data_IF_019391300752
#
_entry.id   IF_019391300752
#
_cell.length_a   1.000
_cell.length_b   1.000
_cell.length_c   1.000
_cell.angle_alpha   90.00
_cell.angle_beta   90.00
_cell.angle_gamma   90.00
#
_symmetry.space_group_name_H-M   'P 1'
#
loop_
_entity.id
_entity.type
_entity.pdbx_description
1 polymer ?
#
# COMPACT_ATOMS: atom_id res chain seq x y z
N UNK A 1 30.55 -0.83 37.52
CA UNK A 1 30.27 0.50 36.62
C UNK A 1 30.34 0.26 35.83
N UNK A 2 28.84 0.84 34.95
CA UNK A 2 27.92 0.31 34.58
C UNK A 2 28.47 0.94 33.05
N UNK A 3 28.18 0.23 31.64
CA UNK A 3 28.06 0.98 30.47
C UNK A 3 26.65 0.27 29.91
N UNK A 4 25.79 1.17 29.72
CA UNK A 4 24.32 1.06 29.10
C UNK A 4 25.16 1.67 27.78
N UNK A 5 25.03 0.45 26.64
CA UNK A 5 24.93 0.78 25.22
C UNK A 5 23.46 0.64 25.04
N UNK A 6 22.84 1.71 24.37
CA UNK A 6 21.51 1.90 24.17
C UNK A 6 21.62 2.13 22.17
N UNK A 7 21.23 1.03 21.93
CA UNK A 7 20.89 0.95 20.26
C UNK A 7 19.68 1.60 20.01
N UNK A 8 19.87 2.77 18.83
CA UNK A 8 18.65 3.64 18.28
C UNK A 8 19.20 3.43 17.18
N UNK A 9 17.88 3.26 16.24
CA UNK A 9 18.18 3.33 14.23
C UNK A 9 18.02 2.34 14.20
N UNK A 10 17.01 1.46 13.22
CA UNK A 10 16.09 2.51 12.38
C UNK A 10 14.60 1.73 12.75
N UNK A 11 13.55 2.66 12.83
CA UNK A 11 12.07 2.53 12.50
C UNK A 11 11.56 3.51 11.47
N UNK A 12 12.14 3.28 10.26
CA UNK A 12 11.47 4.40 9.05
C UNK A 12 11.27 3.52 7.76
N UNK A 13 10.83 2.13 7.88
CA UNK A 13 10.09 1.62 6.59
C UNK A 13 8.71 0.61 6.65
N UNK A 14 7.77 1.03 7.81
CA UNK A 14 6.59 0.70 8.20
C UNK A 14 5.72 1.78 7.53
N UNK A 15 5.88 2.62 7.27
CA UNK A 15 4.91 3.75 6.57
C UNK A 15 4.84 3.46 4.73
N UNK A 16 5.76 2.43 4.28
CA UNK A 16 5.70 2.40 2.70
C UNK A 16 4.97 1.90 2.05
N UNK A 17 3.65 0.63 2.86
CA UNK A 17 3.00 -0.40 2.42
C UNK A 17 1.48 0.80 2.71
N UNK A 18 1.29 1.68 3.08
CA UNK A 18 0.00 2.51 3.31
C UNK A 18 -0.51 3.50 1.82
N UNK A 19 0.72 3.97 1.55
CA UNK A 19 0.63 4.64 0.07
C UNK A 19 -0.01 4.36 -0.72
N UNK A 20 0.60 2.90 -1.46
CA UNK A 20 0.12 1.52 -2.33
C UNK A 20 -1.67 1.44 -2.09
N UNK A 21 -2.05 1.69 -1.38
CA UNK A 21 -3.26 1.12 -1.54
C UNK A 21 -4.38 2.02 -1.92
N UNK A 22 -3.91 3.58 -1.18
CA UNK A 22 -4.72 4.90 -1.71
C UNK A 22 -4.58 5.11 -3.44
N UNK A 23 -3.25 4.37 -4.14
CA UNK A 23 -2.95 4.93 -5.16
C UNK A 23 -3.48 3.75 -6.56
N UNK A 24 -4.47 2.63 -6.08
CA UNK A 24 -5.04 1.53 -7.02
C UNK A 24 -6.70 2.01 -6.93
N UNK A 25 -7.24 3.04 -6.34
CA UNK A 25 -8.77 3.69 -6.33
C UNK A 25 -8.69 4.69 -6.99
N UNK A 26 -7.87 5.87 -7.10
CA UNK A 26 -7.92 6.71 -8.00
C UNK A 26 -7.42 6.90 -9.16
N UNK A 27 -6.42 5.42 -9.58
CA UNK A 27 -5.39 5.48 -10.63
C UNK A 27 -6.52 4.59 -12.30
N UNK A 28 -7.43 4.20 -11.77
CA UNK A 28 -8.35 3.80 -13.09
C UNK A 28 -8.32 4.69 -14.03
N UNK A 29 -7.63 4.78 -15.05
CA UNK A 29 -7.73 5.56 -15.91
C UNK A 29 -8.85 5.81 -17.21
N UNK A 30 -9.80 6.74 -16.80
CA UNK A 30 -10.75 7.30 -17.71
C UNK A 30 -10.11 6.94 -19.14
N UNK A 31 -11.36 5.98 -19.42
CA UNK A 31 -10.22 6.07 -21.41
C UNK A 31 -10.82 6.87 -22.39
N UNK A 32 -10.10 7.91 -22.17
CA UNK A 32 -10.05 9.14 -22.90
C UNK A 32 -10.06 8.50 -24.51
N UNK A 33 -10.80 8.81 -25.45
CA UNK A 33 -10.77 8.93 -26.98
C UNK A 33 -9.66 9.58 -27.74
N UNK A 34 -8.89 8.61 -28.16
CA UNK A 34 -7.59 9.09 -29.01
C UNK A 34 -8.06 10.50 -30.44
N UNK A 35 -7.34 11.95 -30.30
CA UNK A 35 -8.07 12.72 -31.23
C UNK A 35 -5.99 12.97 -31.70
N UNK A 36 -6.02 12.45 -32.68
CA UNK A 36 -5.11 12.75 -33.60
C UNK A 36 -5.40 14.05 -34.29
N UNK A 37 -4.90 15.13 -33.50
CA UNK A 37 -4.76 16.49 -34.16
C UNK A 37 -3.08 17.24 -33.86
N UNK A 38 -2.51 17.15 -34.99
CA UNK A 38 -1.12 18.13 -35.13
C UNK A 38 -0.91 19.44 -35.06
N UNK A 39 -0.52 20.14 -34.02
CA UNK A 39 0.23 20.93 -33.54
C UNK A 39 0.88 21.32 -32.04
N UNK A 40 2.25 20.78 -32.13
CA UNK A 40 3.33 21.12 -30.80
C UNK A 40 2.68 20.38 -30.11
N UNK A 41 2.79 19.07 -30.08
CA UNK A 41 2.97 17.93 -29.12
C UNK A 41 4.46 18.41 -28.64
N UNK A 42 4.08 18.55 -27.11
CA UNK A 42 5.81 18.56 -26.14
C UNK A 42 6.06 17.14 -25.95
N UNK A 43 7.32 16.64 -26.28
CA UNK A 43 8.09 15.80 -27.24
C UNK A 43 8.57 14.92 -25.30
N UNK A 44 8.55 15.86 -24.50
CA UNK A 44 8.45 15.82 -22.91
C UNK A 44 7.65 16.49 -22.32
N UNK A 45 7.07 15.76 -21.19
CA UNK A 45 6.08 16.32 -20.17
C UNK A 45 6.36 15.63 -19.12
N UNK A 46 6.11 16.11 -17.55
CA UNK A 46 5.67 15.14 -16.45
C UNK A 46 4.77 15.77 -15.73
N UNK A 47 4.46 14.81 -15.12
CA UNK A 47 3.50 14.80 -13.98
C UNK A 47 4.19 15.17 -12.32
N UNK A 48 4.34 15.51 -11.44
CA UNK A 48 4.86 15.48 -10.18
C UNK A 48 3.54 15.35 -9.27
N UNK A 49 3.34 14.53 -8.19
CA UNK A 49 2.31 14.31 -7.09
C UNK A 49 2.97 14.28 -5.79
N UNK A 50 2.02 15.03 -4.71
CA UNK A 50 2.54 14.61 -3.27
C UNK A 50 1.33 14.48 -2.57
N UNK A 51 1.45 13.53 -1.39
CA UNK A 51 0.23 13.16 -0.37
C UNK A 51 0.32 13.71 0.79
N UNK A 52 1.89 14.54 0.68
CA UNK A 52 2.06 14.80 1.67
C UNK A 52 1.47 16.45 2.60
N UNK A 53 1.35 16.63 3.98
CA UNK A 53 0.97 18.00 3.89
C UNK A 53 2.18 18.68 4.78
N UNK A 54 2.20 20.06 5.08
CA UNK A 54 3.78 20.74 5.70
C UNK A 54 2.47 20.93 7.22
N UNK A 55 3.54 21.56 8.01
CA UNK A 55 2.87 21.60 9.43
C UNK A 55 3.80 22.73 9.55
N UNK A 56 3.32 24.44 9.44
CA UNK A 56 3.92 25.16 9.93
C UNK A 56 4.90 25.56 11.22
N UNK A 57 5.71 25.83 10.92
CA UNK A 57 7.13 25.92 12.18
C UNK A 57 8.02 24.59 12.11
N UNK A 58 7.38 23.35 11.72
CA UNK A 58 7.95 22.04 11.63
C UNK A 58 9.04 21.61 10.86
N UNK A 59 9.98 20.39 11.12
CA UNK A 59 10.91 19.95 9.52
C UNK A 59 9.87 18.86 9.53
N UNK A 60 9.88 18.75 7.98
CA UNK A 60 8.98 17.63 7.37
C UNK A 60 9.57 16.75 6.81
N UNK A 61 9.17 15.83 5.87
CA UNK A 61 9.40 14.80 4.93
C UNK A 61 8.41 14.59 4.05
N UNK A 62 9.11 15.60 2.69
CA UNK A 62 7.70 15.79 1.55
C UNK A 62 7.88 14.11 1.11
N UNK A 63 7.27 13.41 0.18
CA UNK A 63 7.20 12.44 -0.23
C UNK A 63 6.45 12.74 -1.98
N UNK A 64 7.01 12.29 -2.79
CA UNK A 64 6.85 12.81 -4.19
C UNK A 64 6.48 11.56 -5.29
N UNK A 65 6.01 11.91 -6.21
CA UNK A 65 6.14 10.63 -7.52
C UNK A 65 5.91 11.31 -8.57
N UNK A 66 6.77 11.50 -9.36
CA UNK A 66 6.95 11.65 -10.76
C UNK A 66 6.95 10.65 -11.28
N UNK A 67 6.09 11.00 -12.61
CA UNK A 67 6.34 10.44 -13.85
C UNK A 67 6.45 11.35 -15.17
N UNK A 68 7.36 10.65 -15.68
CA UNK A 68 7.48 11.43 -17.46
C UNK A 68 6.95 10.94 -18.43
N UNK A 69 6.45 11.74 -19.15
CA UNK A 69 5.82 11.29 -19.86
C UNK A 69 6.49 11.75 -21.57
N UNK A 70 6.46 11.04 -22.59
CA UNK A 70 7.48 11.02 -24.15
C UNK A 70 6.39 9.85 -24.62
N UNK A 71 6.75 10.64 -26.26
CA UNK A 71 6.38 10.25 -27.28
C UNK A 71 7.05 9.62 -27.85
N UNK A 72 8.24 10.07 -28.02
CA UNK A 72 9.51 9.43 -29.49
C UNK A 72 10.65 9.07 -28.59
N UNK A 73 10.63 8.02 -27.34
CA UNK A 73 11.52 7.87 -26.19
C UNK A 73 12.72 8.67 -25.59
N UNK A 74 11.93 10.49 -25.60
CA UNK A 74 12.67 10.71 -24.79
C UNK A 74 12.63 10.52 -23.45
N UNK A 75 13.96 10.13 -22.53
CA UNK A 75 14.47 9.84 -21.20
C UNK A 75 14.46 11.80 -20.26
N UNK A 76 13.86 11.50 -19.13
CA UNK A 76 14.18 13.05 -18.38
C UNK A 76 15.97 12.29 -17.73
N UNK A 77 16.29 12.87 -17.77
CA UNK A 77 18.18 13.42 -17.36
C UNK A 77 18.13 14.20 -15.97
N UNK A 78 17.85 15.16 -16.21
CA UNK A 78 17.54 16.32 -14.83
C UNK A 78 16.31 16.04 -14.17
N UNK A 79 16.16 16.47 -13.33
CA UNK A 79 14.92 17.26 -12.77
C UNK A 79 15.29 17.92 -11.38
N UNK A 80 14.83 19.13 -11.76
CA UNK A 80 14.81 20.40 -10.52
C UNK A 80 13.64 20.50 -9.86
N UNK A 81 13.40 21.40 -8.49
CA UNK A 81 12.45 21.68 -7.85
C UNK A 81 12.82 22.74 -7.30
N UNK A 82 11.78 23.87 -6.89
CA UNK A 82 11.84 25.42 -6.38
C UNK A 82 10.95 25.83 -5.58
N UNK A 83 10.94 25.45 -4.55
CA UNK A 83 10.41 25.21 -3.07
C UNK A 83 9.93 27.12 -2.89
N UNK A 84 8.81 27.29 -2.49
CA UNK A 84 8.47 28.81 -2.61
C UNK A 84 9.26 29.46 -1.29
N UNK A 85 9.06 30.77 -0.92
CA UNK A 85 9.56 31.24 0.41
C UNK A 85 8.77 30.90 1.49
N UNK A 86 9.10 30.62 2.55
CA UNK A 86 9.48 30.04 3.67
C UNK A 86 9.18 28.50 3.60
N UNK A 87 9.49 27.99 2.65
CA UNK A 87 9.53 26.19 2.94
C UNK A 87 11.16 25.96 2.20
N UNK A 88 12.19 25.54 3.23
CA UNK A 88 13.67 25.72 3.23
C UNK A 88 13.82 24.02 2.83
N UNK A 89 14.45 23.69 1.94
CA UNK A 89 15.04 22.41 1.41
C UNK A 89 16.15 21.85 2.52
N UNK A 90 16.45 20.76 2.96
CA UNK A 90 17.59 20.73 3.83
C UNK A 90 18.37 19.17 3.42
N UNK A 91 17.86 18.23 2.59
CA UNK A 91 17.78 17.33 2.36
C UNK A 91 16.80 16.47 1.36
N UNK A 92 17.61 15.11 0.52
CA UNK A 92 16.22 14.61 -0.50
C UNK A 92 16.43 13.28 -0.55
N UNK A 93 16.04 12.79 -1.70
CA UNK A 93 16.43 11.41 -2.20
C UNK A 93 17.65 11.56 -2.37
N UNK A 94 18.96 10.78 -2.37
CA UNK A 94 19.45 10.47 -2.35
C UNK A 94 20.21 9.89 -4.19
N UNK A 95 19.25 9.67 -4.81
CA UNK A 95 18.80 9.41 -6.02
C UNK A 95 17.04 9.04 -6.70
N UNK A 96 16.96 9.23 -8.07
CA UNK A 96 15.53 8.89 -8.59
C UNK A 96 15.70 7.71 -9.72
N UNK A 97 15.17 7.15 -10.16
CA UNK A 97 15.09 6.20 -11.05
C UNK A 97 15.43 4.79 -11.16
N UNK A 98 15.72 4.31 -12.44
CA UNK A 98 15.50 2.69 -12.09
C UNK A 98 17.12 2.52 -11.41
N UNK A 99 17.06 1.42 -10.61
CA UNK A 99 17.59 1.07 -9.57
C UNK A 99 18.45 1.80 -8.34
N UNK A 100 18.13 2.63 -8.03
CA UNK A 100 18.24 3.81 -7.07
C UNK A 100 19.59 4.23 -6.74
N UNK A 101 20.27 4.40 -6.27
CA UNK A 101 21.66 5.10 -5.37
C UNK A 101 22.78 4.32 -6.44
N UNK A 102 22.76 2.99 -6.70
CA UNK A 102 23.64 2.11 -6.94
C UNK A 102 23.40 1.95 -8.76
N UNK A 103 22.69 2.42 -9.04
CA UNK A 103 22.20 2.07 -10.57
C UNK A 103 22.94 2.95 -11.26
N UNK A 104 23.46 1.94 -12.56
CA UNK A 104 24.47 2.96 -13.39
C UNK A 104 23.27 4.28 -14.75
N UNK A 105 22.52 4.67 -13.87
CA UNK A 105 21.28 4.86 -14.66
C UNK A 105 20.13 5.86 -13.78
N UNK A 106 20.80 5.70 -12.68
CA UNK A 106 19.82 6.45 -11.48
C UNK A 106 20.37 8.10 -11.63
N UNK A 107 19.37 9.16 -11.29
CA UNK A 107 19.48 10.87 -11.46
C UNK A 107 20.21 10.80 -10.24
N UNK A 108 21.31 11.17 -9.37
CA UNK A 108 22.08 11.46 -8.06
C UNK A 108 21.45 12.59 -7.87
N UNK A 109 20.70 13.16 -6.90
CA UNK A 109 20.95 14.02 -6.30
C UNK A 109 22.36 15.04 -6.07
N UNK A 110 22.18 16.31 -6.64
CA UNK A 110 23.40 17.44 -7.14
C UNK A 110 23.40 18.35 -5.33
N UNK A 111 22.75 18.30 -5.10
CA UNK A 111 22.50 19.24 -3.80
C UNK A 111 21.77 20.19 -3.24
N UNK A 112 21.31 20.93 -3.00
CA UNK A 112 20.23 22.22 -2.40
C UNK A 112 21.18 23.54 -2.92
N UNK A 113 20.63 24.83 -3.28
CA UNK A 113 21.03 25.80 -3.82
C UNK A 113 19.80 26.66 -3.10
N UNK A 114 20.03 27.03 -2.27
CA UNK A 114 18.73 28.43 -1.68
C UNK A 114 17.50 27.11 -1.37
N UNK A 115 16.79 27.46 -2.42
CA UNK A 115 15.32 27.17 -2.35
C UNK A 115 14.96 25.94 -3.22
N UNK A 116 16.13 25.40 -4.07
CA UNK A 116 16.34 24.77 -5.22
C UNK A 116 17.01 22.98 -5.20
N UNK A 117 16.17 22.40 -5.09
CA UNK A 117 16.96 20.79 -4.93
C UNK A 117 16.90 19.90 -6.23
N UNK A 118 18.22 19.58 -7.02
CA UNK A 118 18.02 18.94 -8.28
C UNK A 118 18.80 17.11 -8.34
N UNK A 119 18.54 16.74 -9.10
CA UNK A 119 19.02 15.44 -9.33
C UNK A 119 19.34 15.28 -10.69
N UNK A 120 20.07 14.69 -11.24
CA UNK A 120 20.84 14.62 -12.51
C UNK A 120 21.76 15.49 -12.87
N UNK A 121 22.32 15.36 -14.50
CA UNK A 121 23.17 16.15 -14.47
C UNK A 121 22.93 17.11 -16.08
N UNK A 122 21.90 17.28 -16.49
CA UNK A 122 21.11 18.01 -17.55
C UNK A 122 22.60 18.16 -18.44
N UNK A 123 23.38 16.62 -19.06
CA UNK A 123 24.76 16.18 -19.69
C UNK A 123 23.53 16.04 -21.15
N UNK A 124 22.49 15.93 -21.62
CA UNK A 124 21.16 15.88 -22.61
C UNK A 124 22.39 14.01 -22.69
N UNK A 125 22.75 13.42 -22.35
CA UNK A 125 23.20 12.10 -22.81
C UNK A 125 22.46 10.56 -21.90
N UNK A 126 21.36 10.01 -22.35
CA UNK A 126 20.85 8.53 -21.58
C UNK A 126 19.77 9.89 -19.97
N UNK A 127 19.37 9.25 -20.24
CA UNK A 127 18.00 9.38 -19.05
C UNK A 127 17.61 8.64 -18.50
N UNK A 128 17.68 8.92 -16.64
CA UNK A 128 17.37 7.82 -15.82
C UNK A 128 15.78 7.56 -15.13
N UNK A 129 15.05 8.95 -15.78
CA UNK A 129 14.05 8.95 -15.79
C UNK A 129 12.57 7.93 -16.82
N UNK A 130 12.81 6.64 -17.14
CA UNK A 130 12.00 6.26 -18.30
C UNK A 130 10.51 6.78 -18.21
N UNK A 131 9.80 7.18 -19.10
CA UNK A 131 8.21 7.65 -19.64
C UNK A 131 7.77 6.18 -19.07
N UNK A 132 6.50 6.80 -18.66
CA UNK A 132 5.27 5.87 -17.86
C UNK A 132 5.79 5.17 -17.18
N UNK A 133 7.20 5.71 -16.62
CA UNK A 133 7.48 4.85 -15.06
C UNK A 133 7.60 5.79 -13.98
N UNK A 134 6.45 5.68 -12.54
CA UNK A 134 6.45 5.70 -11.81
C UNK A 134 7.33 6.27 -11.28
N UNK A 135 8.26 6.57 -10.29
CA UNK A 135 9.55 7.07 -9.70
C UNK A 135 8.96 7.84 -8.27
N UNK A 136 9.34 7.06 -7.46
CA UNK A 136 8.96 7.91 -5.33
C UNK A 136 10.43 8.44 -5.25
N UNK A 137 10.45 9.70 -4.53
CA UNK A 137 11.06 10.21 -4.05
C UNK A 137 10.92 10.88 -2.94
N UNK A 138 12.01 11.66 -1.84
CA UNK A 138 11.12 12.66 -0.89
C UNK A 138 12.02 13.80 -0.87
N UNK A 139 11.73 14.21 -0.08
CA UNK A 139 12.46 16.44 0.29
C UNK A 139 12.17 16.71 1.13
N UNK A 140 13.02 16.47 2.45
CA UNK A 140 13.00 16.85 3.68
C UNK A 140 13.18 18.51 3.84
N UNK A 141 11.99 18.88 4.69
CA UNK A 141 12.32 20.84 4.13
C UNK A 141 11.77 21.46 5.77
N UNK A 142 12.24 22.46 6.19
CA UNK A 142 11.66 23.66 7.06
C UNK A 142 10.87 24.50 6.63
N UNK A 143 9.42 24.60 7.26
CA UNK A 143 8.53 24.96 7.00
C UNK A 143 8.50 26.22 7.76
N UNK A 144 8.72 27.31 7.72
CA UNK A 144 7.87 28.59 8.48
C UNK A 144 7.09 28.88 9.09
N UNK A 145 6.93 29.38 10.21
CA UNK A 145 5.48 29.23 11.15
C UNK A 145 4.96 30.17 10.91
N UNK A 146 4.94 30.88 9.66
CA UNK A 146 3.84 31.81 9.39
C UNK A 146 3.73 31.42 8.35
N UNK A 147 3.32 30.29 7.43
CA UNK A 147 3.10 29.94 6.32
C UNK A 147 1.69 29.33 6.30
N UNK A 148 1.07 29.58 5.40
CA UNK A 148 -0.68 28.96 5.59
C UNK A 148 -0.94 29.02 4.08
N UNK A 149 -1.76 27.92 4.10
CA UNK A 149 -2.87 27.34 2.80
C UNK A 149 -1.53 26.72 1.99
N UNK A 150 -2.41 26.53 0.84
CA UNK A 150 -1.94 25.85 -0.30
C UNK A 150 -0.95 26.38 -0.78
N UNK A 151 0.54 25.80 -0.94
CA UNK A 151 1.85 26.48 -1.70
C UNK A 151 1.92 25.71 -2.80
N UNK A 152 3.11 26.78 -4.04
CA UNK A 152 3.20 25.88 -5.29
C UNK A 152 4.44 25.33 -4.79
N UNK A 153 4.98 24.30 -5.57
CA UNK A 153 6.53 24.35 -5.85
C UNK A 153 6.73 24.09 -7.12
N UNK A 154 7.80 25.21 -8.05
CA UNK A 154 8.19 24.65 -9.26
C UNK A 154 9.21 23.60 -9.40
N UNK A 155 8.93 22.94 -10.86
CA UNK A 155 9.68 22.12 -11.19
C UNK A 155 10.09 22.30 -12.72
N UNK A 156 11.40 21.81 -13.08
CA UNK A 156 11.94 21.66 -14.74
C UNK A 156 12.30 20.41 -14.30
N UNK A 157 11.58 19.60 -15.82
CA UNK A 157 12.13 18.02 -16.22
C UNK A 157 12.94 18.73 -17.59
N UNK A 158 14.17 18.15 -17.77
CA UNK A 158 14.88 17.94 -18.72
C UNK A 158 15.14 16.36 -19.40
N UNK A 159 14.99 16.82 -20.35
CA UNK A 159 15.12 15.36 -21.62
C UNK A 159 17.02 15.51 -22.23
N UNK A 160 17.29 13.75 -22.11
CA UNK A 160 18.18 13.61 -23.03
C UNK A 160 18.35 13.95 -24.26
N UNK A 161 17.94 14.89 -25.24
CA UNK A 161 17.59 15.42 -26.13
C UNK A 161 17.36 14.18 -27.83
N UNK A 162 16.85 12.78 -27.10
CA UNK A 162 16.06 11.99 -28.00
C UNK A 162 15.08 12.87 -28.93
N UNK A 163 14.62 12.23 -29.94
CA UNK A 163 13.65 12.59 -30.54
C UNK A 163 13.64 14.29 -30.99
N UNK A 164 12.12 15.05 -31.26
CA UNK A 164 12.42 16.04 -31.15
C UNK A 164 12.19 17.24 -29.88
N UNK A 165 12.27 18.73 -30.36
CA UNK A 165 12.19 19.45 -29.10
C UNK A 165 10.51 19.53 -29.00
N UNK A 166 9.85 20.09 -28.36
CA UNK A 166 10.76 21.02 -27.06
C UNK A 166 11.80 19.38 -26.10
N UNK A 167 12.98 19.65 -25.09
CA UNK A 167 13.61 18.89 -24.65
C UNK A 167 13.24 19.55 -22.91
N UNK A 168 12.44 19.98 -22.89
CA UNK A 168 12.04 20.62 -20.92
C UNK A 168 11.13 20.86 -21.02
N UNK A 169 10.51 20.72 -19.72
CA UNK A 169 9.22 20.55 -19.12
C UNK A 169 9.34 21.33 -17.87
N UNK A 170 8.06 22.22 -18.18
CA UNK A 170 8.32 22.87 -16.43
C UNK A 170 6.60 22.71 -16.06
N UNK A 171 6.70 22.51 -14.55
CA UNK A 171 5.33 22.54 -14.49
C UNK A 171 4.96 22.91 -12.41
N UNK A 172 4.43 22.49 -12.01
CA UNK A 172 4.05 22.83 -10.74
C UNK A 172 3.33 21.92 -10.13
N UNK A 173 3.89 21.57 -8.74
CA UNK A 173 3.15 20.44 -7.69
C UNK A 173 2.66 21.19 -6.69
N UNK A 174 1.00 20.92 -5.92
CA UNK A 174 0.41 21.83 -5.12
C UNK A 174 0.92 20.59 -3.84
N UNK A 175 1.42 21.81 -2.73
CA UNK A 175 1.26 21.54 -1.51
C UNK A 175 0.77 21.90 -0.15
N UNK A 176 -0.16 21.43 -0.29
CA UNK A 176 -0.93 21.52 0.96
C UNK A 176 -0.64 21.56 2.63
N UNK A 177 -1.32 22.72 3.45
CA UNK A 177 -1.15 22.75 4.76
C UNK A 177 -1.91 21.23 5.07
N UNK A 178 -1.13 21.01 6.82
CA UNK A 178 -2.38 20.34 7.53
C UNK A 178 -3.76 20.16 7.93
N UNK A 179 -4.70 19.46 7.82
CA UNK A 179 -5.80 20.49 7.74
C UNK A 179 -5.76 20.40 9.59
N UNK A 180 -6.51 21.87 9.90
CA UNK A 180 -6.55 22.18 11.27
C UNK A 180 -7.43 21.81 12.51
N UNK A 181 -7.76 20.43 11.80
CA UNK A 181 -9.02 19.58 12.81
C UNK A 181 -8.44 18.00 12.32
N UNK A 182 -8.07 17.36 13.24
CA UNK A 182 -8.23 15.65 13.18
C UNK A 182 -8.75 15.04 11.61
N UNK A 183 -8.30 14.01 11.74
CA UNK A 183 -8.68 13.17 10.16
C UNK A 183 -8.58 11.80 10.62
N UNK A 184 -9.30 11.22 10.83
CA UNK A 184 -9.37 9.85 11.58
C UNK A 184 -9.69 8.81 10.75
N UNK A 185 -9.23 7.64 10.12
CA UNK A 185 -9.52 6.77 9.56
C UNK A 185 -9.06 5.43 10.31
N UNK A 186 -10.15 4.70 10.45
CA UNK A 186 -10.70 3.66 11.11
C UNK A 186 -10.04 2.42 9.96
N UNK A 187 -9.66 1.73 10.70
CA UNK A 187 -8.77 0.50 9.58
C UNK A 187 -9.13 -1.39 10.16
N UNK A 188 -9.23 -2.41 9.93
CA UNK A 188 -9.08 -3.62 10.26
C UNK A 188 -7.38 -3.87 10.81
N UNK A 189 -6.79 -4.56 11.49
CA UNK A 189 -5.63 -4.85 12.11
C UNK A 189 -5.27 -5.87 12.74
N UNK A 190 -3.88 -5.94 12.54
CA UNK A 190 -3.19 -7.02 12.60
C UNK A 190 -3.58 -8.59 11.71
N UNK A 191 -3.76 -9.97 12.20
CA UNK A 191 -4.02 -10.98 11.83
C UNK A 191 -5.39 -10.97 10.63
N UNK A 192 -6.25 -10.38 12.13
CA UNK A 192 -7.56 -10.19 11.10
C UNK A 192 -7.77 -8.91 10.13
N UNK A 193 -6.67 -8.38 9.95
CA UNK A 193 -6.99 -7.38 8.56
C UNK A 193 -6.40 -8.61 7.96
N UNK A 194 -6.27 -9.66 7.19
CA UNK A 194 -5.70 -10.30 6.41
C UNK A 194 -6.68 -11.47 5.94
N UNK A 195 -7.78 -11.94 7.03
CA UNK A 195 -8.82 -12.53 6.71
C UNK A 195 -9.92 -12.53 5.99
N UNK A 196 -10.35 -13.53 5.53
CA UNK A 196 -11.65 -13.22 4.19
C UNK A 196 -12.65 -14.46 5.03
N UNK A 197 -12.38 -15.65 5.15
CA UNK A 197 -12.92 -16.38 5.91
C UNK A 197 -12.44 -16.84 7.38
N UNK A 198 -13.26 -17.81 7.91
CA UNK A 198 -13.13 -18.14 9.01
C UNK A 198 -13.50 -19.34 9.69
N UNK A 199 -13.48 -20.80 9.62
CA UNK A 199 -14.23 -21.75 10.23
C UNK A 199 -15.15 -21.79 11.66
N UNK A 200 -16.43 -21.93 11.65
CA UNK A 200 -17.14 -21.48 12.65
C UNK A 200 -16.88 -21.81 14.07
N UNK A 201 -16.14 -22.93 13.89
CA UNK A 201 -15.11 -23.54 14.90
C UNK A 201 -13.70 -22.40 15.50
N UNK A 202 -13.26 -21.81 14.80
CA UNK A 202 -12.30 -21.14 14.90
C UNK A 202 -12.85 -19.52 15.04
N UNK A 203 -14.08 -19.05 14.76
CA UNK A 203 -14.43 -18.42 14.64
C UNK A 203 -14.54 -17.27 15.96
N UNK A 204 -14.14 -18.05 17.04
CA UNK A 204 -14.09 -17.25 18.30
C UNK A 204 -12.94 -16.02 18.67
N UNK A 205 -12.45 -15.43 18.04
CA UNK A 205 -11.76 -14.00 18.33
C UNK A 205 -12.14 -12.64 19.06
N UNK A 206 -10.61 -11.81 18.99
CA UNK A 206 -10.46 -10.69 19.80
C UNK A 206 -10.78 -10.09 18.52
N UNK A 207 -11.49 -9.26 17.68
CA UNK A 207 -11.14 -8.23 16.45
C UNK A 207 -10.27 -7.17 16.73
N UNK A 208 -9.42 -7.34 16.03
CA UNK A 208 -8.41 -6.17 16.17
C UNK A 208 -8.82 -5.13 14.59
N UNK A 209 -8.31 -3.46 15.32
CA UNK A 209 -8.59 -2.55 14.32
C UNK A 209 -7.57 -1.75 14.89
N UNK A 210 -7.14 -0.34 14.02
CA UNK A 210 -6.69 0.82 14.57
C UNK A 210 -7.29 2.23 14.06
N UNK A 211 -7.02 2.92 14.57
CA UNK A 211 -7.17 3.97 13.94
C UNK A 211 -5.90 5.01 13.77
N UNK A 212 -5.93 5.69 12.45
CA UNK A 212 -4.91 6.87 11.78
C UNK A 212 -5.24 7.91 11.86
N UNK A 213 -4.27 9.08 12.31
CA UNK A 213 -4.89 10.27 12.09
C UNK A 213 -3.54 11.31 11.08
N UNK A 214 -4.65 11.39 9.86
CA UNK A 214 -3.71 11.95 8.60
C UNK A 214 -3.88 13.50 8.99
N UNK A 215 -4.57 14.00 10.18
CA UNK A 215 -4.08 15.61 10.04
C UNK A 215 -3.89 15.97 11.76
N UNK A 216 -4.26 17.19 12.18
CA UNK A 216 -3.65 18.02 13.15
C UNK A 216 -3.92 16.96 14.48
N UNK A 217 -3.32 17.20 15.59
CA UNK A 217 -3.55 16.45 16.97
C UNK A 217 -5.32 16.37 17.23
N UNK A 218 -5.74 14.65 17.28
CA UNK A 218 -6.77 14.66 18.35
C UNK A 218 -6.99 15.33 19.72
N UNK A 219 -7.82 16.52 20.21
CA UNK A 219 -7.49 16.88 21.45
C UNK A 219 -8.32 16.32 22.56
N UNK A 220 -9.65 16.06 21.61
CA UNK A 220 -10.77 15.66 22.27
C UNK A 220 -11.71 14.42 22.15
N UNK A 221 -12.14 13.94 23.68
CA UNK A 221 -12.52 12.54 23.75
C UNK A 221 -13.36 11.96 22.56
N UNK A 222 -12.65 11.35 22.06
CA UNK A 222 -13.71 10.01 20.96
C UNK A 222 -13.16 8.74 20.99
N UNK A 223 -14.57 7.98 20.67
CA UNK A 223 -14.47 6.59 20.48
C UNK A 223 -14.20 5.98 19.79
N UNK A 224 -13.73 4.91 19.68
CA UNK A 224 -13.53 3.69 18.73
C UNK A 224 -14.80 2.47 18.82
N UNK A 225 -15.43 2.40 17.21
CA UNK A 225 -16.40 1.31 17.74
C UNK A 225 -16.30 0.26 16.36
N UNK A 226 -16.71 -0.74 16.87
CA UNK A 226 -16.99 -1.93 16.29
C UNK A 226 -18.49 -2.14 16.29
N UNK A 227 -19.07 -2.64 14.88
CA UNK A 227 -20.14 -3.14 14.90
C UNK A 227 -19.79 -4.57 14.44
N UNK A 228 -20.56 -5.31 14.84
CA UNK A 228 -20.92 -6.71 13.70
C UNK A 228 -22.33 -7.61 13.37
N UNK A 229 -23.34 -6.98 12.37
CA UNK A 229 -24.49 -6.94 12.39
C UNK A 229 -25.04 -6.18 13.26
N UNK A 230 -26.26 -7.12 14.14
CA UNK A 230 -26.96 -6.53 14.95
C UNK A 230 -26.22 -7.18 16.52
N UNK A 231 -25.34 -8.26 16.60
CA UNK A 231 -25.20 -9.16 17.50
C UNK A 231 -23.92 -8.75 18.48
N UNK A 232 -23.12 -7.55 17.73
CA UNK A 232 -22.21 -7.01 18.29
C UNK A 232 -21.69 -5.36 18.75
N UNK A 233 -21.95 -4.81 19.25
CA UNK A 233 -21.45 -3.47 19.55
C UNK A 233 -20.50 -2.97 20.59
N UNK A 234 -18.97 -2.73 20.41
CA UNK A 234 -18.59 -2.27 21.00
C UNK A 234 -17.55 -1.17 20.84
N UNK A 235 -17.36 -0.23 21.94
CA UNK A 235 -16.40 0.77 22.16
C UNK A 235 -15.66 0.93 22.72
N UNK A 236 -14.22 1.28 22.57
CA UNK A 236 -13.17 2.16 23.37
C UNK A 236 -13.02 3.15 22.60
N UNK A 237 -12.37 3.61 23.89
CA UNK A 237 -11.95 5.23 23.93
C UNK A 237 -10.74 5.30 23.06
N UNK A 238 -10.53 6.00 22.14
CA UNK A 238 -8.99 6.60 21.68
C UNK A 238 -7.95 7.79 22.55
N UNK A 239 -6.68 7.00 22.31
CA UNK A 239 -6.18 7.75 23.44
C UNK A 239 -5.59 9.38 23.21
N UNK A 240 -5.82 10.39 24.03
CA UNK A 240 -5.60 11.64 23.63
C UNK A 240 -4.23 11.82 24.44
N UNK A 241 -3.42 12.75 23.96
CA UNK A 241 -3.71 13.20 22.64
C UNK A 241 -3.19 12.03 21.57
N UNK A 242 -3.74 12.21 20.06
CA UNK A 242 -3.39 11.20 19.04
C UNK A 242 -3.02 12.23 17.94
N UNK A 243 -1.56 12.55 17.90
CA UNK A 243 -0.71 13.41 16.75
C UNK A 243 -0.64 12.61 15.34
N UNK A 244 -0.83 14.02 14.37
CA UNK A 244 -0.27 13.83 13.13
C UNK A 244 0.98 12.44 12.72
N UNK A 245 0.42 11.90 11.77
CA UNK A 245 0.75 10.54 11.00
C UNK A 245 0.66 9.64 12.48
N UNK A 246 -0.33 9.56 13.32
CA UNK A 246 -0.42 8.74 14.60
C UNK A 246 -1.12 7.17 14.44
N UNK A 247 -0.71 6.14 14.79
CA UNK A 247 -1.77 4.85 14.75
C UNK A 247 -2.06 5.07 15.90
N UNK A 248 -3.07 4.25 16.60
CA UNK A 248 -3.38 3.17 17.88
C UNK A 248 -3.62 2.24 16.92
N UNK A 249 -3.54 0.95 18.00
CA UNK A 249 -4.14 -0.50 17.80
C UNK A 249 -4.96 -0.70 18.92
N UNK A 250 -5.95 -1.04 18.37
CA UNK A 250 -7.62 -1.76 19.41
C UNK A 250 -7.37 -3.20 18.95
N UNK A 251 -7.64 -3.88 20.52
CA UNK A 251 -8.05 -5.43 20.86
C UNK A 251 -9.48 -5.36 21.08
N UNK A 252 -10.48 -5.51 20.52
CA UNK A 252 -12.13 -5.62 20.76
C UNK A 252 -12.23 -6.98 21.89
N UNK A 253 -13.47 -6.79 23.42
CA UNK A 253 -13.86 -8.22 23.31
C UNK A 253 -13.72 -9.31 22.28
N UNK A 254 -13.94 -10.51 22.79
CA UNK A 254 -13.76 -11.88 22.08
C UNK A 254 -15.05 -11.42 20.92
N UNK A 255 -15.51 -12.00 20.19
CA UNK A 255 -16.69 -12.10 19.34
C UNK A 255 -16.96 -13.46 18.89
N UNK A 256 -17.78 -14.21 19.33
CA UNK A 256 -17.97 -15.66 18.97
C UNK A 256 -19.52 -15.73 18.32
N UNK A 257 -19.33 -15.42 17.07
CA UNK A 257 -20.45 -16.35 15.91
C UNK A 257 -21.30 -17.15 16.13
N UNK A 258 -22.53 -17.65 16.15
CA UNK A 258 -23.61 -18.27 16.40
C UNK A 258 -24.03 -19.39 15.44
N UNK A 259 -23.38 -18.80 13.95
CA UNK A 259 -23.43 -19.26 13.01
C UNK A 259 -23.26 -19.13 11.78
N UNK A 260 -22.99 -19.67 10.35
CA UNK A 260 -22.16 -19.24 9.39
C UNK A 260 -22.97 -18.16 8.14
N UNK A 261 -22.22 -17.78 7.33
CA UNK A 261 -22.40 -16.86 6.82
C UNK A 261 -21.44 -15.65 6.62
N UNK A 262 -21.89 -14.21 6.15
CA UNK A 262 -21.24 -13.19 5.47
C UNK A 262 -21.87 -12.60 6.94
N UNK A 263 -20.50 -11.48 7.67
CA UNK A 263 -20.47 -11.22 8.64
C UNK A 263 -20.35 -9.75 8.21
N UNK A 264 -20.39 -8.73 8.65
CA UNK A 264 -19.70 -7.21 7.86
C UNK A 264 -19.29 -6.45 9.22
N UNK A 265 -18.10 -6.38 9.24
CA UNK A 265 -17.69 -5.68 10.35
C UNK A 265 -17.55 -4.52 9.96
N UNK A 266 -18.13 -3.39 10.87
CA UNK A 266 -18.19 -2.07 10.48
C UNK A 266 -17.14 -1.63 11.51
N UNK A 267 -16.18 -0.59 11.35
CA UNK A 267 -15.28 0.23 12.14
C UNK A 267 -15.75 1.64 12.17
N UNK A 268 -16.01 2.31 13.51
CA UNK A 268 -16.16 3.62 13.00
C UNK A 268 -15.69 4.20 13.99
N UNK A 269 -14.53 5.49 13.38
CA UNK A 269 -13.80 6.95 14.21
C UNK A 269 -14.32 8.28 13.75
N UNK A 270 -14.76 8.36 14.47
CA UNK A 270 -15.66 9.82 13.80
C UNK A 270 -15.09 10.58 15.16
N UNK A 271 -13.84 12.17 14.46
CA UNK A 271 -14.17 13.09 15.85
C UNK A 271 -15.44 14.27 15.44
N UNK A 272 -15.98 15.03 16.14
CA UNK A 272 -17.05 15.55 15.92
C UNK A 272 -16.48 16.98 14.99
N UNK A 273 -15.16 17.33 14.76
CA UNK A 273 -14.51 18.31 14.08
C UNK A 273 -13.28 17.29 12.94
N UNK A 274 -13.60 16.11 12.35
CA UNK A 274 -12.99 15.55 11.99
C UNK A 274 -13.51 16.08 10.33
N UNK A 275 -11.98 15.93 9.84
CA UNK A 275 -11.35 16.66 8.45
C UNK A 275 -12.65 16.28 7.27
N UNK A 276 -12.44 14.82 7.21
CA UNK A 276 -12.86 14.01 6.24
C UNK A 276 -13.67 12.83 6.70
N UNK A 277 -14.95 13.53 6.78
CA UNK A 277 -16.28 12.61 7.86
C UNK A 277 -16.22 11.38 6.84
N UNK A 278 -16.23 11.41 5.48
CA UNK A 278 -16.39 10.66 4.47
C UNK A 278 -15.26 9.13 4.84
N UNK A 279 -14.05 9.49 5.33
CA UNK A 279 -13.14 8.33 5.86
C UNK A 279 -13.78 7.74 7.16
N UNK A 280 -14.21 8.35 7.94
CA UNK A 280 -14.36 7.70 9.01
C UNK A 280 -15.41 6.19 9.65
N UNK A 281 -15.54 5.61 8.94
CA UNK A 281 -16.09 4.27 8.62
C UNK A 281 -15.80 3.56 7.85
N UNK A 282 -15.21 1.95 7.97
CA UNK A 282 -14.38 1.16 7.29
C UNK A 282 -15.15 -0.14 7.55
N UNK A 283 -15.82 -1.25 6.64
CA UNK A 283 -16.17 -2.09 6.21
C UNK A 283 -15.59 -2.97 5.99
N UNK A 284 -15.43 -4.22 6.53
CA UNK A 284 -14.97 -5.55 6.40
C UNK A 284 -15.86 -6.82 6.37
N UNK A 285 -15.80 -7.52 5.12
CA UNK A 285 -16.93 -8.71 5.29
C UNK A 285 -15.69 -9.99 5.46
N UNK A 286 -16.49 -10.72 6.90
CA UNK A 286 -15.67 -11.84 7.06
C UNK A 286 -16.96 -13.31 6.59
N UNK A 287 -16.35 -14.19 5.64
CA UNK A 287 -16.80 -15.81 5.71
C UNK A 287 -17.05 -16.54 6.41
N UNK A 288 -17.45 -16.43 7.34
CA UNK A 288 -17.87 -17.80 8.74
C UNK A 288 -18.35 -18.78 7.76
N UNK A 289 -17.47 -19.58 7.85
CA UNK A 289 -17.81 -21.38 7.27
C UNK A 289 -18.26 -22.55 7.95
N UNK A 290 -18.82 -23.56 7.36
CA UNK A 290 -18.77 -25.08 8.64
C UNK A 290 -17.65 -25.38 8.39
N UNK A 291 -16.53 -25.29 9.48
CA UNK A 291 -15.36 -25.91 9.91
C UNK A 291 -14.62 -26.35 9.65
N UNK A 292 -14.89 -26.42 8.01
CA UNK A 292 -13.45 -26.86 6.89
C UNK A 292 -13.35 -25.06 6.47
N UNK A 293 -11.70 -25.34 6.47
CA UNK A 293 -11.20 -23.77 5.60
C UNK A 293 -11.69 -24.32 3.93
N UNK A 294 -12.21 -23.66 4.29
CA UNK A 294 -13.00 -24.41 2.50
C UNK A 294 -12.82 -23.40 1.23
N UNK A 295 -11.91 -23.89 0.42
CA UNK A 295 -12.34 -23.47 -1.00
C UNK A 295 -13.38 -23.92 -1.73
N UNK A 296 -15.01 -22.70 -1.63
CA UNK A 296 -15.71 -22.77 -3.17
C UNK A 296 -15.45 -21.92 -4.13
N UNK A 297 -15.42 -22.66 -5.35
CA UNK A 297 -14.58 -22.69 -6.60
C UNK A 297 -16.00 -21.73 -7.57
N UNK A 298 -16.23 -20.69 -7.01
CA UNK A 298 -16.48 -19.61 -7.73
C UNK A 298 -15.65 -19.61 -9.37
N UNK A 299 -17.12 -20.31 -10.49
CA UNK A 299 -16.08 -20.99 -11.40
C UNK A 299 -15.02 -19.95 -12.03
N UNK A 300 -13.91 -20.80 -12.06
CA UNK A 300 -12.46 -20.30 -12.22
C UNK A 300 -12.58 -21.60 -13.53
N UNK A 301 -12.06 -20.57 -14.76
CA UNK A 301 -12.31 -20.72 -16.14
C UNK A 301 -10.73 -21.28 -16.42
N UNK A 302 -9.80 -20.83 -16.03
CA UNK A 302 -8.58 -21.27 -16.28
C UNK A 302 -7.21 -21.47 -15.55
N UNK A 303 -6.65 -21.72 -16.09
CA UNK A 303 -5.14 -22.60 -15.11
C UNK A 303 -3.83 -21.86 -14.91
N UNK A 304 -4.01 -22.13 -13.56
CA UNK A 304 -2.79 -21.31 -13.43
C UNK A 304 -1.47 -22.77 -12.96
N UNK A 305 -0.21 -21.99 -13.20
CA UNK A 305 1.35 -23.41 -12.93
C UNK A 305 2.39 -22.90 -12.44
N UNK A 306 2.89 -23.40 -11.35
CA UNK A 306 4.42 -23.10 -10.62
C UNK A 306 5.07 -24.17 -10.98
N UNK A 307 6.38 -23.97 -12.29
CA UNK A 307 7.22 -25.29 -12.26
C UNK A 307 6.88 -26.28 -13.69
N UNK A 308 5.77 -26.63 -13.96
CA UNK A 308 5.65 -27.04 -14.87
C UNK A 308 4.54 -26.57 -15.65
N UNK A 309 4.21 -26.52 -16.64
CA UNK A 309 2.79 -26.16 -17.73
C UNK A 309 1.52 -26.76 -17.10
N UNK A 310 1.05 -26.49 -16.05
CA UNK A 310 -0.44 -26.52 -16.27
C UNK A 310 -0.45 -27.01 -14.04
N UNK A 311 -0.54 -26.32 -13.04
CA UNK A 311 -0.50 -26.31 -11.59
C UNK A 311 -0.38 -25.63 -11.19
N UNK A 312 -2.16 -25.07 -10.61
CA UNK A 312 -2.84 -24.26 -10.02
C UNK A 312 -2.35 -23.41 -8.79
N UNK A 313 -1.54 -22.42 -8.76
CA UNK A 313 -1.61 -22.10 -7.19
C UNK A 313 -2.82 -21.73 -6.31
N UNK A 314 -3.43 -22.44 -5.19
CA UNK A 314 -4.31 -22.05 -4.68
C UNK A 314 -4.52 -21.16 -3.48
N UNK A 315 -5.36 -21.07 -2.22
CA UNK A 315 -5.21 -19.90 -1.32
C UNK A 315 -4.16 -20.00 -0.21
N UNK A 316 -3.58 -18.87 -0.41
CA UNK A 316 -2.68 -19.09 1.20
C UNK A 316 -2.94 -18.73 2.05
N UNK A 317 -3.12 -19.64 3.03
CA UNK A 317 -3.33 -19.47 4.52
C UNK A 317 -2.23 -19.06 5.29
N UNK A 318 -2.36 -18.21 6.15
CA UNK A 318 -1.98 -17.81 7.39
C UNK A 318 -2.17 -18.22 8.43
N UNK A 319 -1.64 -19.10 8.82
CA UNK A 319 -1.91 -19.73 10.35
C UNK A 319 -0.95 -19.17 11.34
N UNK A 320 -1.77 -18.18 12.08
CA UNK A 320 -1.19 -17.05 12.97
C UNK A 320 -0.64 -17.98 14.42
N UNK A 321 -0.52 -19.36 14.73
CA UNK A 321 0.01 -19.59 15.57
C UNK A 321 0.48 -21.41 15.51
N UNK A 322 1.65 -22.03 15.86
CA UNK A 322 1.73 -23.06 15.67
C UNK A 322 0.40 -24.25 15.42
N UNK A 323 0.10 -24.84 14.65
CA UNK A 323 -1.35 -25.62 14.46
C UNK A 323 -0.48 -26.82 13.78
N UNK A 324 -1.33 -27.95 13.82
CA UNK A 324 -1.22 -29.03 13.46
C UNK A 324 -2.30 -29.38 12.35
N UNK A 325 -1.81 -29.81 11.57
CA UNK A 325 -2.31 -30.22 10.26
C UNK A 325 -2.38 -31.92 9.93
N UNK A 326 -3.74 -31.47 10.32
CA UNK A 326 -4.41 -33.40 10.68
C UNK A 326 -5.26 -34.10 9.76
N UNK A 327 -5.96 -33.14 8.62
CA UNK A 327 -6.16 -33.76 7.55
C UNK A 327 -6.17 -32.44 6.14
N UNK A 328 -6.51 -33.07 4.85
CA UNK A 328 -6.76 -32.25 4.12
C UNK A 328 -7.75 -32.72 2.81
N UNK A 329 -9.06 -32.09 3.03
CA UNK A 329 -9.86 -32.32 1.82
C UNK A 329 -9.87 -31.91 0.83
N UNK A 330 -10.21 -32.27 -0.28
CA UNK A 330 -10.09 -31.91 -2.18
C UNK A 330 -11.72 -32.22 -2.73
N UNK A 331 -12.28 -31.73 -3.50
CA UNK A 331 -13.14 -32.09 -4.28
C UNK A 331 -12.51 -31.92 -5.81
N UNK A 332 -12.87 -33.55 -6.67
CA UNK A 332 -12.22 -33.80 -8.15
C UNK A 332 -13.34 -33.12 -8.88
N UNK A 333 -13.22 -32.11 -9.78
CA UNK A 333 -14.14 -32.09 -10.79
C UNK A 333 -14.24 -33.31 -12.10
N UNK A 334 -14.90 -34.36 -12.59
CA UNK A 334 -14.84 -34.73 -13.32
C UNK A 334 -13.28 -35.48 -13.33
N UNK A 335 -13.37 -36.20 -11.88
CA UNK A 335 -12.19 -37.63 -12.65
C UNK A 335 -12.29 -38.75 -12.92
N UNK A 336 -11.22 -39.11 -13.52
CA UNK A 336 -11.32 -40.30 -14.42
C UNK A 336 -10.70 -41.42 -13.82
N UNK A 337 -11.41 -42.34 -13.79
CA UNK A 337 -11.04 -43.91 -13.36
C UNK A 337 -9.50 -44.29 -13.67
N UNK A 338 -8.96 -44.32 -12.63
CA UNK A 338 -7.34 -44.37 -12.68
C UNK A 338 -6.84 -43.34 -12.33
N UNK A 339 -7.09 -42.37 -12.26
CA UNK A 339 -6.47 -41.12 -11.81
C UNK A 339 -5.88 -41.37 -10.21
N UNK A 340 -4.77 -40.65 -9.98
CA UNK A 340 -3.91 -40.63 -9.08
C UNK A 340 -3.77 -39.59 -8.00
N UNK A 341 -4.59 -39.33 -6.86
CA UNK A 341 -4.22 -37.84 -6.13
C UNK A 341 -3.85 -38.40 -4.83
N UNK A 342 -2.60 -37.57 -4.54
CA UNK A 342 -2.46 -37.31 -3.06
C UNK A 342 -1.87 -35.42 -2.70
N UNK A 343 -2.21 -35.47 -1.66
CA UNK A 343 -1.68 -34.46 -1.08
C UNK A 343 -0.38 -34.25 -0.37
N UNK A 344 0.43 -32.87 -0.48
CA UNK A 344 1.81 -32.81 -0.05
C UNK A 344 1.99 -31.84 1.06
N UNK A 345 2.33 -31.66 1.63
CA UNK A 345 3.08 -30.44 2.46
C UNK A 345 4.27 -29.80 2.36
N UNK A 346 4.55 -28.78 1.95
CA UNK A 346 5.72 -28.11 2.39
C UNK A 346 6.34 -27.25 3.24
N UNK A 347 7.77 -26.98 3.51
CA UNK A 347 8.41 -26.24 4.00
C UNK A 347 8.12 -24.64 2.97
N UNK A 348 7.78 -23.58 3.71
CA UNK A 348 8.01 -22.46 2.93
C UNK A 348 8.57 -21.39 3.37
N UNK A 349 9.57 -20.86 2.37
CA UNK A 349 9.78 -19.65 2.74
C UNK A 349 10.41 -18.69 1.67
N UNK A 350 9.82 -18.93 0.80
CA UNK A 350 9.47 -17.69 -0.29
C UNK A 350 8.63 -19.04 -1.69
N UNK A 351 9.32 -19.95 -1.50
CA UNK A 351 9.26 -21.07 -2.30
C UNK A 351 9.27 -22.52 -2.11
N UNK A 352 8.92 -23.44 -2.47
CA UNK A 352 8.45 -24.63 -1.81
C UNK A 352 9.55 -25.66 -1.54
N UNK A 353 9.98 -25.59 -0.15
CA UNK A 353 11.22 -26.24 0.29
C UNK A 353 11.13 -27.56 0.34
N UNK A 354 11.43 -28.27 1.61
CA UNK A 354 11.43 -29.79 1.94
C UNK A 354 9.90 -30.59 2.19
N UNK A 355 9.79 -31.35 1.27
CA UNK A 355 8.15 -32.19 1.76
C UNK A 355 8.60 -33.04 3.47
N UNK A 356 7.29 -32.15 4.15
CA UNK A 356 7.47 -32.16 5.60
C UNK A 356 6.41 -33.02 5.98
N UNK A 357 4.72 -33.40 4.83
CA UNK A 357 4.30 -34.54 5.22
C UNK A 357 3.55 -34.58 3.49
N UNK A 358 2.97 -36.25 3.33
CA UNK A 358 2.17 -36.21 2.30
C UNK A 358 0.80 -37.29 2.78
N UNK A 359 0.14 -37.12 2.20
CA UNK A 359 -0.86 -38.49 2.25
C UNK A 359 -0.33 -39.45 1.11
N UNK A 360 -1.55 -40.70 0.93
CA UNK A 360 -1.23 -41.89 0.36
C UNK A 360 -1.29 -41.64 -0.99
N UNK A 361 -0.75 -42.39 -1.77
CA UNK A 361 -1.84 -41.88 -3.40
C UNK A 361 -3.10 -42.93 -3.08
N UNK A 362 -3.85 -42.14 -3.77
CA UNK A 362 -5.57 -42.53 -3.58
C UNK A 362 -5.77 -42.78 -5.14
N UNK A 363 -5.97 -44.05 -5.67
CA UNK A 363 -6.19 -44.24 -7.10
C UNK A 363 -7.77 -44.19 -7.56
N UNK A 364 -8.29 -43.46 -8.19
CA UNK A 364 -9.74 -43.05 -8.48
C UNK A 364 -10.38 -44.38 -8.81
N UNK A 365 -11.01 -45.17 -8.20
CA UNK A 365 -11.45 -46.29 -8.49
C UNK A 365 -13.02 -46.07 -9.10
N UNK A 366 -13.87 -45.00 -8.54
CA UNK A 366 -14.89 -44.58 -9.20
C UNK A 366 -15.13 -43.28 -8.75
N UNK A 367 -15.40 -42.22 -10.19
CA UNK A 367 -15.95 -40.51 -10.05
C UNK A 367 -16.88 -40.22 -8.60
N UNK A 368 -16.09 -40.34 -7.59
CA UNK A 368 -16.97 -39.85 -6.62
C UNK A 368 -16.49 -38.53 -6.49
N UNK A 369 -17.53 -37.79 -5.81
CA UNK A 369 -17.47 -36.43 -5.59
C UNK A 369 -16.37 -35.77 -4.50
N UNK A 370 -15.96 -36.48 -3.37
CA UNK A 370 -15.05 -36.00 -2.51
C UNK A 370 -14.16 -36.90 -1.61
N UNK A 371 -12.99 -36.61 -1.55
CA UNK A 371 -11.89 -37.08 -1.54
C UNK A 371 -11.42 -36.64 0.13
N UNK A 372 -11.22 -37.09 0.89
CA UNK A 372 -10.44 -36.64 2.60
C UNK A 372 -9.35 -37.32 2.91
#
# INVERSE_FOLDING_TARGET
MKKIFTLLFVMAMVNFAIGQQLYLENSRPKKTEKSLSSKGIDVISAEITTVSYFDPGATVTLNFVITVISVDYEYGDYLEMTFPAGITPLDGSPAIGEGGQNAIFAELLNGIEGQTISWGDDDNDNGGLYYDTPYEFWVEVAVDESLAGTQEIDFLISGDQYGGPPHEFSGTVDLYEIPDVPDLEPKAAGPFAAYYSVPLAQAAFAPQGRVYNYANELTEATDFKLTIGDTYDETLPITIPLGYAQTEYFTFPEYAPIGTGTFTFTYTANASNDYNPDNGTFEKEIEIDSTILSFNNGDIVEPMSIGLPGGMTGNVFYVAAEDVLTAVSFYLIAPTVGDIVSARVFAFDGEPGELIASTMDVVITAPETQYT
#
